data_IF_026722664693
#
_entry.id   IF_026722664693
#
_cell.length_a   1.000
_cell.length_b   1.000
_cell.length_c   1.000
_cell.angle_alpha   90.00
_cell.angle_beta   90.00
_cell.angle_gamma   90.00
#
_symmetry.space_group_name_H-M   'P 1'
#
loop_
_entity.id
_entity.type
_entity.pdbx_description
1 polymer ?
#
# COMPACT_ATOMS: atom_id res chain seq x y z
N UNK A 1 -30.69 -29.93 -2.65
CA UNK A 1 -29.21 -29.51 -3.49
C UNK A 1 -28.80 -28.71 -2.72
N UNK A 2 -27.90 -28.80 -1.87
CA UNK A 2 -26.95 -27.63 -0.81
C UNK A 2 -25.39 -27.93 -1.31
N UNK A 3 -24.70 -26.69 -1.77
CA UNK A 3 -23.78 -26.92 -2.14
C UNK A 3 -22.44 -26.74 -1.36
N UNK A 4 -21.47 -27.83 -1.12
CA UNK A 4 -20.77 -27.51 -0.47
C UNK A 4 -19.15 -26.28 -0.31
N UNK A 5 -19.11 -25.61 0.04
CA UNK A 5 -18.01 -24.24 0.22
C UNK A 5 -16.30 -25.14 -0.24
N UNK A 6 -15.71 -24.81 -0.56
CA UNK A 6 -14.34 -25.25 -0.70
C UNK A 6 -13.80 -24.00 0.05
N UNK A 7 -13.56 -24.82 1.28
CA UNK A 7 -12.27 -24.32 1.93
C UNK A 7 -11.15 -24.94 1.35
N UNK A 8 -10.00 -23.50 0.90
CA UNK A 8 -9.06 -23.77 0.63
C UNK A 8 -7.89 -23.41 1.78
N UNK A 9 -7.32 -24.52 1.86
CA UNK A 9 -6.51 -25.49 3.01
C UNK A 9 -5.20 -24.48 3.01
N UNK A 10 -4.88 -23.27 4.08
CA UNK A 10 -3.79 -23.07 4.49
C UNK A 10 -2.64 -23.74 5.28
N UNK A 11 -3.10 -24.91 5.60
CA UNK A 11 -2.10 -25.58 6.19
C UNK A 11 -1.34 -26.39 5.51
N UNK A 12 -0.73 -25.79 4.37
CA UNK A 12 0.06 -26.44 3.15
C UNK A 12 1.38 -25.31 3.24
N UNK A 13 1.09 -24.46 3.59
CA UNK A 13 2.52 -22.96 3.97
C UNK A 13 2.98 -23.15 4.81
N UNK A 14 2.57 -23.78 5.62
CA UNK A 14 3.67 -23.84 7.08
C UNK A 14 4.93 -24.79 7.09
N UNK A 15 4.44 -26.27 6.64
CA UNK A 15 5.32 -27.25 5.95
C UNK A 15 6.92 -27.05 5.84
N UNK A 16 7.31 -25.78 5.31
CA UNK A 16 8.25 -25.49 4.04
C UNK A 16 9.04 -24.73 5.08
N UNK A 17 8.87 -24.60 6.35
CA UNK A 17 10.47 -23.71 6.99
C UNK A 17 10.67 -24.26 8.53
N UNK A 18 9.94 -25.80 8.89
CA UNK A 18 10.91 -26.52 10.12
C UNK A 18 11.20 -27.72 9.41
N UNK A 19 12.87 -27.61 9.25
CA UNK A 19 13.71 -28.75 8.55
C UNK A 19 13.09 -30.09 8.25
N UNK A 20 13.30 -30.71 7.53
CA UNK A 20 12.49 -31.74 6.79
C UNK A 20 13.32 -33.56 7.92
N UNK A 21 12.82 -32.95 9.20
CA UNK A 21 13.85 -33.90 9.78
C UNK A 21 13.04 -34.58 11.28
N UNK A 22 11.55 -34.25 11.07
CA UNK A 22 10.73 -34.82 12.54
C UNK A 22 9.81 -35.76 11.10
N UNK A 23 10.02 -36.75 11.19
CA UNK A 23 9.57 -38.13 10.85
C UNK A 23 8.07 -38.12 11.07
N UNK A 24 7.02 -37.99 9.84
CA UNK A 24 5.79 -37.79 10.25
C UNK A 24 5.30 -38.79 10.69
N UNK A 25 5.92 -39.77 11.25
CA UNK A 25 5.31 -41.43 11.42
C UNK A 25 5.43 -41.00 13.00
N UNK A 26 5.69 -39.95 13.53
CA UNK A 26 6.25 -39.73 15.37
C UNK A 26 5.29 -39.13 15.72
N UNK A 27 5.31 -38.22 14.75
CA UNK A 27 3.57 -37.36 15.45
C UNK A 27 2.39 -37.99 14.95
N UNK A 28 2.14 -38.94 14.17
CA UNK A 28 1.13 -39.25 14.73
C UNK A 28 1.11 -40.46 15.49
N UNK A 29 1.82 -41.39 16.34
CA UNK A 29 1.88 -41.66 17.43
C UNK A 29 1.62 -41.55 18.67
N UNK A 30 2.13 -40.07 18.42
CA UNK A 30 2.34 -39.12 19.96
C UNK A 30 1.29 -38.07 19.77
N UNK A 31 -0.08 -38.23 21.00
CA UNK A 31 -1.22 -37.27 20.49
C UNK A 31 -0.67 -35.84 20.94
N UNK A 32 0.11 -35.47 20.56
CA UNK A 32 0.54 -33.90 20.96
C UNK A 32 -0.35 -33.11 19.88
N UNK A 33 -1.30 -33.08 21.64
CA UNK A 33 -2.32 -31.70 20.97
C UNK A 33 -1.41 -30.41 21.16
N UNK A 34 -1.45 -29.78 20.36
CA UNK A 34 -0.36 -28.40 20.31
C UNK A 34 -1.36 -27.67 21.28
N UNK A 35 -0.35 -27.93 22.02
CA UNK A 35 -1.10 -26.96 23.71
C UNK A 35 -1.19 -24.88 23.92
N UNK A 36 -2.67 -24.89 23.84
CA UNK A 36 -3.25 -23.73 23.77
C UNK A 36 -2.04 -22.63 23.92
N UNK A 37 -1.18 -22.73 25.08
CA UNK A 37 -0.07 -21.32 24.92
C UNK A 37 0.78 -21.38 23.79
N UNK A 38 0.72 -22.30 22.96
CA UNK A 38 1.78 -22.39 21.34
C UNK A 38 1.04 -22.09 20.29
N UNK A 39 -0.45 -22.18 20.39
CA UNK A 39 -1.67 -21.50 19.38
C UNK A 39 -1.31 -20.19 19.86
N UNK A 40 -1.79 -19.40 21.05
CA UNK A 40 -2.02 -18.43 21.73
C UNK A 40 -0.79 -17.34 21.47
N UNK A 41 0.65 -18.43 21.40
CA UNK A 41 1.38 -17.09 20.99
C UNK A 41 1.88 -17.17 19.28
N UNK A 42 1.54 -18.39 19.02
CA UNK A 42 1.37 -17.72 17.43
C UNK A 42 0.43 -16.96 16.69
N UNK A 43 -1.11 -16.77 17.51
CA UNK A 43 -2.01 -15.65 17.20
C UNK A 43 -1.13 -14.66 17.71
N UNK A 44 -0.84 -14.40 18.90
CA UNK A 44 0.29 -13.41 19.47
C UNK A 44 1.23 -12.26 18.26
N UNK A 45 1.74 -13.42 17.73
CA UNK A 45 2.89 -13.20 16.79
C UNK A 45 2.39 -12.32 15.37
N UNK A 46 1.35 -13.29 14.90
CA UNK A 46 0.49 -13.03 13.69
C UNK A 46 -0.34 -11.57 14.21
N UNK A 47 -0.62 -11.04 14.98
CA UNK A 47 -1.35 -9.85 15.11
C UNK A 47 -0.37 -8.78 15.43
N UNK A 48 0.58 -9.00 16.11
CA UNK A 48 1.78 -8.66 16.31
C UNK A 48 2.03 -7.69 14.67
N UNK A 49 2.41 -8.74 13.74
CA UNK A 49 3.12 -8.34 12.28
C UNK A 49 2.05 -7.61 12.12
N UNK A 50 0.95 -7.91 11.86
CA UNK A 50 -0.22 -7.30 11.05
C UNK A 50 -0.21 -5.53 11.92
N UNK A 51 -0.09 -5.69 12.91
CA UNK A 51 -0.30 -4.17 13.66
C UNK A 51 1.15 -3.26 13.05
N UNK A 52 2.20 -4.23 13.11
CA UNK A 52 3.16 -3.35 12.59
C UNK A 52 3.32 -2.82 11.11
N UNK A 53 2.61 -3.71 10.56
CA UNK A 53 2.27 -3.83 8.86
C UNK A 53 1.46 -2.26 8.67
N UNK A 54 0.03 -2.38 9.40
CA UNK A 54 -0.82 -1.67 9.38
C UNK A 54 -0.26 0.19 10.20
N UNK A 55 0.63 0.31 11.43
CA UNK A 55 1.64 1.09 11.45
C UNK A 55 2.28 1.79 10.58
N UNK A 56 3.15 1.33 9.66
CA UNK A 56 3.63 1.09 8.92
C UNK A 56 3.47 1.78 7.79
N UNK A 57 2.22 1.52 7.06
CA UNK A 57 1.61 1.92 5.85
C UNK A 57 1.04 3.25 6.71
N UNK A 58 0.20 3.14 7.78
CA UNK A 58 -0.57 4.72 8.16
C UNK A 58 0.74 5.65 8.32
N UNK A 59 1.99 5.90 8.87
CA UNK A 59 3.09 6.95 8.09
C UNK A 59 3.29 6.74 7.25
N UNK A 60 2.96 6.23 6.36
CA UNK A 60 3.39 6.05 4.87
C UNK A 60 2.07 6.99 4.06
N UNK A 61 0.81 6.81 4.83
CA UNK A 61 -0.36 7.40 4.15
C UNK A 61 -0.14 9.11 4.95
N UNK A 62 0.21 9.00 6.35
CA UNK A 62 0.56 10.16 6.93
C UNK A 62 1.34 11.28 5.37
N UNK A 63 2.71 10.64 5.43
CA UNK A 63 3.71 11.18 4.11
C UNK A 63 2.85 11.41 3.24
N UNK A 64 2.73 10.09 2.25
CA UNK A 64 1.69 10.60 1.48
C UNK A 64 0.75 11.94 0.97
N UNK A 65 -0.22 11.59 1.92
CA UNK A 65 -1.37 12.82 2.06
C UNK A 65 -0.75 14.33 2.09
N UNK A 66 0.24 14.54 3.19
CA UNK A 66 0.62 15.52 3.40
C UNK A 66 1.77 15.85 2.19
N UNK A 67 2.38 15.42 1.58
CA UNK A 67 2.88 15.59 0.36
C UNK A 67 2.36 16.33 -0.56
N UNK A 68 1.51 15.30 -0.90
CA UNK A 68 0.37 15.30 -1.73
C UNK A 68 -0.27 16.69 -1.87
N UNK A 69 -0.97 17.29 -0.66
CA UNK A 69 -1.21 18.55 -0.54
C UNK A 69 -0.38 19.35 0.08
N UNK A 70 0.66 19.52 0.18
CA UNK A 70 1.77 20.64 0.28
C UNK A 70 2.29 20.95 -1.11
N UNK A 71 2.11 19.79 -2.59
CA UNK A 71 3.40 20.35 -3.43
C UNK A 71 1.68 21.23 -4.12
N UNK A 72 0.74 20.90 -3.76
CA UNK A 72 -0.60 21.63 -4.25
C UNK A 72 -0.90 22.64 -3.33
N UNK A 73 -0.31 24.03 -2.91
CA UNK A 73 -1.06 24.78 -2.10
C UNK A 73 -1.94 25.77 -2.20
N UNK A 74 -3.42 24.70 -1.84
CA UNK A 74 -4.94 24.94 -2.09
C UNK A 74 -5.52 25.33 -0.70
N UNK A 75 -4.27 24.25 0.48
CA UNK A 75 -4.61 24.49 1.89
C UNK A 75 -3.93 24.97 2.58
N UNK A 76 -3.89 25.77 3.90
CA UNK A 76 -2.58 26.47 4.83
C UNK A 76 -2.16 25.04 5.26
N UNK A 77 -0.65 25.45 5.54
CA UNK A 77 -0.14 24.22 6.39
C UNK A 77 -0.67 23.54 7.38
N UNK A 78 -1.46 24.28 8.24
CA UNK A 78 -1.95 23.48 9.42
C UNK A 78 -3.21 22.56 8.97
N UNK A 79 -3.89 22.64 8.01
CA UNK A 79 -5.03 22.13 7.62
C UNK A 79 -4.21 20.97 6.78
N UNK A 80 -3.18 20.76 6.29
CA UNK A 80 -2.72 20.19 5.16
C UNK A 80 -2.48 18.78 6.30
N UNK A 81 -2.07 19.48 7.32
CA UNK A 81 -1.04 18.25 8.57
C UNK A 81 -2.90 18.28 9.14
N UNK A 82 -3.78 19.04 9.58
CA UNK A 82 -5.18 17.78 10.16
C UNK A 82 -5.57 16.63 9.70
N UNK A 83 -5.79 17.48 8.12
CA UNK A 83 -6.38 16.33 7.19
C UNK A 83 -5.11 14.77 7.13
N UNK A 84 -4.05 14.98 6.71
CA UNK A 84 -2.74 14.31 7.17
C UNK A 84 -2.92 13.28 8.28
N UNK A 85 -3.04 13.56 9.30
CA UNK A 85 -3.22 12.90 10.58
C UNK A 85 -4.62 12.54 10.73
N UNK A 86 -5.77 12.84 10.25
CA UNK A 86 -7.29 11.79 10.02
C UNK A 86 -7.20 10.83 9.35
N UNK A 87 -6.29 10.84 8.05
CA UNK A 87 -6.47 10.20 7.16
C UNK A 87 -5.65 8.95 7.57
N UNK A 88 -4.18 9.04 8.53
CA UNK A 88 -3.08 8.47 8.74
C UNK A 88 -4.13 7.52 9.79
N UNK A 89 -4.67 7.82 10.90
CA UNK A 89 -5.71 7.05 11.53
C UNK A 89 -6.50 6.56 11.25
N UNK A 90 -7.24 6.89 10.12
CA UNK A 90 -8.22 5.98 9.15
C UNK A 90 -7.49 4.79 8.72
N UNK A 91 -6.45 5.70 7.65
CA UNK A 91 -5.91 3.92 7.32
C UNK A 91 -4.76 2.89 8.07
N UNK A 92 -4.96 3.29 9.41
CA UNK A 92 -4.46 2.28 10.58
C UNK A 92 -5.63 1.37 10.73
N UNK A 93 -6.77 1.38 10.73
CA UNK A 93 -7.24 0.53 10.50
C UNK A 93 -7.99 -0.05 9.48
N UNK A 94 -7.83 0.86 8.52
CA UNK A 94 -7.82 0.41 6.81
C UNK A 94 -6.95 0.83 6.03
N UNK A 95 -5.76 0.80 5.73
CA UNK A 95 -4.94 1.01 4.69
C UNK A 95 -5.58 1.40 3.45
N UNK A 96 -6.29 0.65 2.50
CA UNK A 96 -7.29 0.73 1.84
C UNK A 96 -7.91 2.44 1.70
N UNK A 97 -8.59 2.36 3.01
CA UNK A 97 -9.55 3.78 2.62
C UNK A 97 -8.52 4.85 3.32
N UNK A 98 -7.81 4.53 3.59
CA UNK A 98 -7.03 5.69 4.09
C UNK A 98 -6.46 6.17 3.08
N UNK A 99 -5.50 5.28 2.05
CA UNK A 99 -4.97 5.39 0.97
C UNK A 99 -6.06 6.19 -0.06
N UNK A 100 -7.33 5.38 -0.34
CA UNK A 100 -8.73 6.52 -0.86
C UNK A 100 -9.05 7.76 -0.69
N UNK A 101 -8.70 7.62 0.22
CA UNK A 101 -9.05 9.08 0.86
C UNK A 101 -8.41 10.48 0.84
N UNK A 102 -6.67 9.76 0.78
CA UNK A 102 -5.73 10.23 0.02
C UNK A 102 -5.87 10.97 -1.25
N UNK A 103 -6.21 10.49 -1.72
CA UNK A 103 -6.52 10.67 -3.49
C UNK A 103 -7.87 11.44 -3.74
N UNK A 104 -9.04 11.12 -2.58
CA UNK A 104 -10.21 12.02 -2.75
C UNK A 104 -10.10 13.64 -2.48
N UNK A 105 -9.04 13.79 -1.54
CA UNK A 105 -8.71 14.93 -0.76
C UNK A 105 -7.68 15.92 -1.78
N UNK A 106 -6.91 14.94 -2.59
CA UNK A 106 -5.94 15.61 -3.67
C UNK A 106 -6.59 16.22 -4.86
N UNK A 107 -8.03 15.61 -5.01
CA UNK A 107 -8.78 15.94 -6.55
C UNK A 107 -9.03 17.45 -6.74
N UNK A 108 -9.59 18.02 -5.13
CA UNK A 108 -10.10 19.25 -5.47
C UNK A 108 -8.83 20.14 -5.88
N UNK A 109 -7.55 20.24 -5.09
CA UNK A 109 -6.35 20.59 -5.32
C UNK A 109 -5.68 20.67 -6.70
N UNK A 110 -5.37 19.10 -7.73
CA UNK A 110 -5.20 18.83 -8.85
C UNK A 110 -6.11 19.81 -9.65
N UNK A 111 -7.05 18.84 -9.36
CA UNK A 111 -7.86 20.30 -10.72
C UNK A 111 -7.94 21.70 -10.62
N UNK A 112 -7.61 22.25 -9.13
CA UNK A 112 -7.44 23.48 -9.35
C UNK A 112 -6.41 24.25 -10.49
N UNK A 113 -5.31 23.59 -9.49
CA UNK A 113 -4.01 24.01 -10.40
C UNK A 113 -3.60 23.38 -11.65
N UNK A 114 -4.17 21.88 -12.32
CA UNK A 114 -3.17 21.50 -13.34
C UNK A 114 -4.27 21.85 -14.91
N UNK A 115 -5.19 22.65 -14.69
CA UNK A 115 -6.27 22.93 -15.51
C UNK A 115 -6.69 21.95 -16.57
N UNK A 116 -6.25 20.62 -16.39
CA UNK A 116 -5.74 19.60 -16.88
C UNK A 116 -7.35 18.95 -17.29
N UNK A 117 -7.93 18.52 -18.68
CA UNK A 117 -9.34 18.45 -19.05
C UNK A 117 -9.76 16.88 -17.99
N UNK A 118 -10.77 17.46 -17.87
CA UNK A 118 -11.51 15.98 -16.58
C UNK A 118 -11.66 14.48 -17.40
N UNK A 119 -11.53 14.46 -18.13
CA UNK A 119 -11.63 12.97 -19.01
C UNK A 119 -9.70 12.78 -18.48
N UNK A 120 -8.88 13.27 -18.32
CA UNK A 120 -7.64 12.61 -18.17
C UNK A 120 -7.51 12.36 -16.61
N UNK A 121 -8.45 13.35 -15.76
CA UNK A 121 -8.67 12.53 -14.07
C UNK A 121 -9.29 11.54 -14.27
N UNK A 122 -10.59 11.15 -14.63
CA UNK A 122 -11.27 10.11 -15.26
C UNK A 122 -10.39 8.65 -15.67
N UNK A 123 -8.98 8.99 -16.59
CA UNK A 123 -8.47 8.25 -16.36
C UNK A 123 -7.09 7.71 -15.05
N UNK A 124 -7.13 8.72 -14.93
CA UNK A 124 -6.15 8.10 -13.85
C UNK A 124 -6.75 7.92 -12.56
N UNK A 125 -7.84 8.35 -12.51
CA UNK A 125 -8.64 7.57 -11.34
C UNK A 125 -9.13 6.26 -11.42
N UNK A 126 -9.10 5.84 -12.70
CA UNK A 126 -9.49 4.36 -13.13
C UNK A 126 -7.96 3.44 -12.84
N UNK A 127 -7.10 4.15 -13.50
CA UNK A 127 -5.77 3.30 -13.31
C UNK A 127 -5.59 3.18 -11.38
N UNK A 128 -6.14 4.40 -10.85
CA UNK A 128 -5.81 4.30 -9.65
C UNK A 128 -6.95 3.31 -8.71
N UNK A 129 -7.89 3.45 -9.46
CA UNK A 129 -9.03 2.38 -8.96
C UNK A 129 -8.59 0.90 -9.20
N UNK A 130 -7.92 0.12 -10.35
CA UNK A 130 -7.25 -0.93 -10.92
C UNK A 130 -5.79 -1.38 -9.93
N UNK A 131 -5.48 -0.28 -9.31
CA UNK A 131 -3.95 -0.57 -8.40
C UNK A 131 -4.74 -1.02 -6.65
N UNK A 132 -5.64 -0.03 -6.91
CA UNK A 132 -6.56 0.16 -5.58
C UNK A 132 -7.31 -1.38 -5.50
N UNK A 133 -8.09 -2.05 -6.02
CA UNK A 133 -8.83 -3.30 -5.84
C UNK A 133 -8.05 -4.38 -5.56
N UNK A 134 -6.29 -4.18 -6.28
CA UNK A 134 -5.58 -5.36 -5.85
C UNK A 134 -5.05 -5.32 -4.82
N UNK A 135 -5.23 -4.02 -3.86
CA UNK A 135 -4.80 -4.07 -2.52
C UNK A 135 -5.90 -4.86 -1.48
N UNK A 136 -6.92 -4.98 -2.19
CA UNK A 136 -8.28 -5.76 -1.55
C UNK A 136 -7.68 -7.27 -1.13
N UNK A 137 -7.13 -7.62 -2.19
CA UNK A 137 -6.49 -9.14 -2.17
C UNK A 137 -5.12 -8.92 -1.37
N UNK A 138 -4.40 -8.13 -0.99
CA UNK A 138 -2.88 -8.25 -0.10
C UNK A 138 -2.79 -6.41 -0.27
N UNK A 139 -2.51 -5.70 1.18
CA UNK A 139 -2.30 -4.83 1.84
C UNK A 139 -1.15 -4.48 1.53
N UNK A 140 -0.10 -5.29 0.75
CA UNK A 140 1.19 -5.08 0.59
C UNK A 140 0.95 -4.67 -0.26
N UNK A 141 0.07 -4.48 -1.58
CA UNK A 141 -0.03 -4.18 -2.94
C UNK A 141 -0.50 -2.56 -2.97
N UNK A 142 -0.32 -2.34 -2.04
CA UNK A 142 -0.52 -0.59 -1.67
C UNK A 142 0.99 0.44 -1.30
N UNK A 143 1.78 -0.43 -1.69
CA UNK A 143 2.94 0.23 -1.32
C UNK A 143 3.71 0.51 -2.79
N UNK A 144 3.46 -0.07 -3.94
CA UNK A 144 3.79 0.25 -5.06
C UNK A 144 3.30 1.85 -5.56
N UNK A 145 1.89 2.02 -5.18
CA UNK A 145 0.94 3.37 -6.12
C UNK A 145 1.43 3.92 -4.77
N UNK A 146 1.47 3.96 -3.23
CA UNK A 146 1.77 5.08 -2.15
C UNK A 146 3.22 5.81 -2.87
N UNK A 147 4.34 4.70 -3.08
CA UNK A 147 5.53 5.21 -3.73
C UNK A 147 5.95 5.84 -4.74
N UNK A 148 5.27 5.60 -5.99
CA UNK A 148 4.78 5.94 -7.10
C UNK A 148 4.60 7.23 -7.01
N UNK A 149 3.08 7.38 -6.49
CA UNK A 149 2.74 9.02 -6.08
C UNK A 149 3.88 10.16 -5.07
N UNK A 150 4.06 8.87 -4.22
CA UNK A 150 4.99 9.84 -3.22
C UNK A 150 6.21 10.34 -4.14
N UNK A 151 6.72 9.94 -5.02
CA UNK A 151 8.36 9.86 -5.72
C UNK A 151 7.89 11.02 -7.01
N UNK A 152 6.52 10.62 -7.36
CA UNK A 152 5.80 11.41 -8.61
C UNK A 152 5.72 13.31 -7.96
N UNK A 153 5.16 13.01 -6.51
CA UNK A 153 5.27 14.12 -5.52
C UNK A 153 6.20 15.00 -5.41
N UNK A 154 7.14 14.13 -4.76
CA UNK A 154 8.53 14.58 -4.65
C UNK A 154 9.59 15.41 -5.77
N UNK A 155 9.32 14.86 -6.66
CA UNK A 155 9.89 15.10 -8.09
C UNK A 155 9.40 16.59 -8.18
N UNK A 156 8.32 16.99 -7.96
CA UNK A 156 7.97 18.49 -8.32
C UNK A 156 7.80 19.03 -6.91
N UNK A 157 9.38 19.17 -6.20
CA UNK A 157 9.67 19.70 -4.71
C UNK A 157 11.28 20.15 -5.21
N UNK A 158 12.07 20.75 -4.38
CA UNK A 158 13.66 20.83 -4.30
C UNK A 158 13.77 19.78 -4.32
N UNK A 159 13.05 19.03 -3.20
CA UNK A 159 13.87 17.39 -2.74
C UNK A 159 13.73 16.32 -4.48
N UNK A 160 13.42 16.65 -5.37
CA UNK A 160 13.38 15.57 -7.02
C UNK A 160 14.44 14.75 -6.28
N UNK A 161 15.65 14.56 -6.30
CA UNK A 161 16.73 13.79 -6.01
C UNK A 161 16.41 12.45 -5.11
N UNK A 162 15.54 12.85 -4.45
CA UNK A 162 14.78 11.13 -3.86
C UNK A 162 13.91 10.50 -4.18
N UNK A 163 13.27 10.96 -5.57
CA UNK A 163 12.55 10.57 -6.38
C UNK A 163 12.49 9.15 -6.73
N UNK A 164 13.63 9.49 -7.55
CA UNK A 164 14.34 7.99 -8.03
C UNK A 164 15.08 6.84 -7.27
N UNK A 165 15.95 7.45 -6.50
CA UNK A 165 16.05 6.13 -5.22
C UNK A 165 15.35 5.69 -4.93
N UNK A 166 14.26 6.60 -4.10
CA UNK A 166 12.69 5.92 -3.27
C UNK A 166 12.38 4.60 -4.54
N UNK A 167 11.98 4.83 -5.31
CA UNK A 167 11.48 3.79 -6.14
C UNK A 167 12.12 3.05 -6.86
N UNK A 168 13.50 2.90 -6.87
CA UNK A 168 14.76 1.81 -6.79
C UNK A 168 14.83 0.91 -5.46
N UNK A 169 14.67 1.76 -4.41
CA UNK A 169 14.57 0.71 -3.41
C UNK A 169 13.80 -0.17 -2.96
N UNK A 170 12.32 -0.11 -3.55
CA UNK A 170 11.62 -0.56 -3.36
C UNK A 170 11.33 -1.90 -4.62
N UNK A 171 11.71 -1.78 -6.00
CA UNK A 171 12.13 -2.50 -6.68
C UNK A 171 13.75 -3.06 -6.41
N UNK A 172 14.49 -3.12 -5.62
CA UNK A 172 15.22 -3.59 -5.25
C UNK A 172 14.97 -5.00 -3.89
N UNK A 173 14.37 -4.33 -3.22
CA UNK A 173 14.16 -4.94 -1.81
C UNK A 173 13.15 -5.43 -1.94
N UNK A 174 12.15 -5.94 -3.13
CA UNK A 174 11.15 -6.87 -3.05
C UNK A 174 10.94 -7.64 -4.39
N UNK A 175 11.87 -8.67 -4.25
CA UNK A 175 11.42 -9.85 -5.07
C UNK A 175 10.51 -10.69 -4.84
N UNK A 176 9.00 -10.23 -5.57
CA UNK A 176 8.02 -10.71 -5.55
C UNK A 176 8.09 -11.35 -6.82
N UNK A 177 6.87 -12.65 -6.95
CA UNK A 177 6.10 -13.10 -8.18
C UNK A 177 5.64 -12.26 -9.26
N UNK A 178 5.13 -11.01 -9.31
CA UNK A 178 4.22 -10.38 -9.40
C UNK A 178 5.11 -8.85 -9.76
N UNK A 179 6.51 -8.65 -10.09
CA UNK A 179 7.44 -7.93 -10.45
C UNK A 179 6.52 -6.64 -11.35
N UNK A 180 6.24 -6.64 -12.72
CA UNK A 180 6.37 -6.59 -13.66
C UNK A 180 4.79 -5.28 -13.44
N UNK A 181 3.73 -6.11 -12.69
CA UNK A 181 2.68 -5.37 -12.06
C UNK A 181 2.95 -4.24 -11.28
N UNK A 182 3.62 -4.36 -10.24
CA UNK A 182 4.02 -3.91 -8.86
C UNK A 182 4.68 -2.30 -9.83
N UNK A 183 6.01 -2.61 -10.67
CA UNK A 183 6.84 -2.17 -11.07
C UNK A 183 5.79 -1.22 -11.90
N UNK A 184 5.03 -1.47 -13.12
CA UNK A 184 3.99 -0.76 -13.73
C UNK A 184 3.05 -0.02 -12.55
N UNK A 185 2.41 0.07 -11.89
CA UNK A 185 1.52 0.61 -10.78
C UNK A 185 2.76 1.50 -10.14
N UNK A 186 3.57 1.08 -9.80
CA UNK A 186 4.32 2.20 -9.40
C UNK A 186 4.90 3.88 -10.43
N UNK A 187 5.22 3.05 -11.44
CA UNK A 187 5.53 4.40 -12.68
C UNK A 187 4.28 4.69 -13.26
N UNK A 188 3.08 4.05 -13.54
CA UNK A 188 1.65 4.80 -13.30
C UNK A 188 1.85 5.76 -12.41
N UNK A 189 1.27 5.61 -11.08
CA UNK A 189 1.16 6.35 -10.08
C UNK A 189 2.11 7.78 -10.20
N UNK A 190 3.49 7.70 -10.60
CA UNK A 190 4.64 8.53 -10.82
C UNK A 190 3.95 9.46 -11.73
N UNK A 191 3.62 8.23 -13.26
CA UNK A 191 3.55 9.56 -14.11
C UNK A 191 1.81 10.20 -13.78
N UNK A 192 1.05 9.94 -13.25
CA UNK A 192 -0.03 10.62 -12.75
C UNK A 192 0.13 12.04 -11.99
N UNK A 193 1.21 11.98 -11.45
CA UNK A 193 1.93 13.49 -11.22
C UNK A 193 2.79 14.51 -11.80
N UNK A 194 3.51 13.33 -12.25
CA UNK A 194 4.57 14.25 -12.98
C UNK A 194 4.03 14.68 -14.71
N UNK A 195 3.38 14.10 -15.12
CA UNK A 195 2.71 14.39 -16.72
C UNK A 195 1.63 16.19 -16.66
N UNK A 196 0.98 16.25 -15.54
CA UNK A 196 0.17 17.44 -15.00
C UNK A 196 0.66 18.05 -14.88
N UNK A 197 1.38 18.51 -14.21
CA UNK A 197 2.31 19.12 -13.30
C UNK A 197 3.60 19.87 -13.90
N UNK A 198 4.24 18.49 -14.75
CA UNK A 198 5.76 19.29 -15.51
C UNK A 198 4.75 20.03 -16.53
N UNK A 199 3.66 19.55 -17.26
CA UNK A 199 3.11 20.50 -18.45
C UNK A 199 2.66 21.67 -17.80
N UNK A 200 2.84 22.52 -16.92
CA UNK A 200 2.59 23.43 -16.37
C UNK A 200 4.01 24.25 -15.87
N UNK A 201 5.44 23.75 -16.04
CA UNK A 201 6.56 24.05 -15.71
C UNK A 201 7.07 25.17 -17.26
N UNK A 202 6.14 24.47 -18.12
CA UNK A 202 7.07 25.42 -19.24
C UNK A 202 5.67 26.13 -19.74
#
# INVERSE_FOLDING_TARGET
MKTQILSINHKKYVETTLPSLINSSVIDKVGIIPSSSIDNAIEREIQYRRNLQNIFLSILLFILTATLLYVVPLYPVPIVFLIAIVISLIGFRSPFIGFLLSIFTFIPAYLYQTQVPFWWLLINLFLVGLFAIRSLTDKNNLLSPIIGLLSGALFLTPYYFLSIPLMLSVVLIRKEHNELFRNLGMCFMFLMILIPFGALSF
#
